data_IF_509394056112
#
_entry.id   IF_509394056112
#
_cell.length_a   1.000
_cell.length_b   1.000
_cell.length_c   1.000
_cell.angle_alpha   90.00
_cell.angle_beta   90.00
_cell.angle_gamma   90.00
#
_symmetry.space_group_name_H-M   'P 1'
#
loop_
_entity.id
_entity.type
_entity.pdbx_description
1 polymer ?
#
# COMPACT_ATOMS: atom_id res chain seq x y z
N UNK A 1 -4.89 1.78 -6.21
CA UNK A 1 -4.03 1.22 -5.15
C UNK A 1 -3.02 1.85 -4.22
N UNK A 2 -2.99 1.98 -3.10
CA UNK A 2 -1.69 2.84 -2.74
C UNK A 2 -0.52 2.49 -2.92
N UNK A 3 0.28 2.97 -3.24
CA UNK A 3 1.59 2.81 -3.05
C UNK A 3 2.34 2.00 -1.08
N UNK A 4 2.99 1.00 -1.08
CA UNK A 4 3.57 0.61 0.09
C UNK A 4 4.57 1.81 0.47
N UNK A 5 3.88 2.49 1.48
CA UNK A 5 5.22 3.67 1.59
C UNK A 5 6.21 2.91 2.69
N UNK A 6 7.59 2.37 2.05
CA UNK A 6 8.57 1.83 2.45
C UNK A 6 9.58 3.01 3.93
N UNK A 7 9.19 4.26 3.57
CA UNK A 7 10.04 4.99 4.78
C UNK A 7 9.24 4.54 6.18
N UNK A 8 8.14 4.10 6.35
CA UNK A 8 7.36 3.29 8.16
C UNK A 8 8.64 2.24 8.30
N UNK A 9 9.54 1.72 7.57
CA UNK A 9 11.08 0.91 7.82
C UNK A 9 11.85 1.69 8.66
N UNK A 10 12.19 2.70 7.69
CA UNK A 10 13.50 3.65 7.92
C UNK A 10 13.08 4.17 8.56
N UNK A 11 12.11 5.33 8.58
CA UNK A 11 11.78 5.85 9.93
C UNK A 11 10.03 5.77 10.72
N UNK A 12 10.16 4.89 11.58
CA UNK A 12 8.75 4.39 11.98
C UNK A 12 8.32 5.54 12.97
N UNK A 13 9.18 6.33 13.60
CA UNK A 13 9.19 7.72 14.81
C UNK A 13 8.25 8.37 13.92
N UNK A 14 7.95 8.72 12.46
CA UNK A 14 7.50 9.78 11.78
C UNK A 14 6.03 9.51 11.51
N UNK A 15 5.74 7.97 11.32
CA UNK A 15 4.18 7.34 11.44
C UNK A 15 3.88 6.54 12.74
N UNK A 16 4.44 7.23 13.79
CA UNK A 16 4.77 6.67 15.07
C UNK A 16 2.86 6.83 16.01
N UNK A 17 1.93 6.23 16.09
CA UNK A 17 0.72 6.61 16.90
C UNK A 17 0.46 5.37 17.80
N UNK A 18 0.06 5.76 19.32
CA UNK A 18 -0.04 4.65 20.00
C UNK A 18 -1.10 4.02 19.73
N UNK A 19 -1.40 2.74 20.37
CA UNK A 19 -1.97 1.52 20.19
C UNK A 19 -2.37 0.63 21.05
N UNK A 20 -3.58 0.79 21.80
CA UNK A 20 -3.53 -0.49 22.74
C UNK A 20 -3.10 -2.23 22.51
N UNK A 21 -2.12 -2.34 23.21
CA UNK A 21 -1.65 -3.74 23.47
C UNK A 21 -2.15 -4.42 23.00
N UNK A 22 -3.46 -5.01 23.40
CA UNK A 22 -4.43 -5.65 23.34
C UNK A 22 -5.26 -5.91 22.10
N UNK A 23 -4.52 -4.86 21.46
CA UNK A 23 -5.25 -5.28 19.93
C UNK A 23 -4.07 -5.73 18.85
N UNK A 24 -2.84 -5.77 19.52
CA UNK A 24 -1.27 -6.09 18.84
C UNK A 24 -1.48 -7.43 18.89
N UNK A 25 -1.10 -8.41 17.91
CA UNK A 25 -0.62 -9.70 18.17
C UNK A 25 0.66 -10.08 16.90
N UNK A 26 1.71 -11.04 18.08
CA UNK A 26 3.06 -11.06 17.29
C UNK A 26 3.39 -12.62 17.69
N UNK A 27 4.24 -12.95 16.86
CA UNK A 27 4.64 -14.41 16.62
C UNK A 27 5.35 -14.68 18.20
N UNK A 28 4.89 -15.68 18.68
CA UNK A 28 5.39 -15.75 19.95
C UNK A 28 7.27 -16.57 19.87
N UNK A 29 7.86 -17.05 18.33
CA UNK A 29 9.18 -16.92 18.42
C UNK A 29 10.25 -15.88 18.70
N UNK A 30 10.35 -15.41 19.77
CA UNK A 30 11.52 -14.23 20.22
C UNK A 30 12.19 -14.87 20.82
N UNK A 31 13.86 -14.65 20.81
CA UNK A 31 14.60 -14.76 22.12
C UNK A 31 14.31 -14.08 23.01
N UNK A 32 14.62 -14.78 24.29
CA UNK A 32 14.43 -14.27 25.67
C UNK A 32 15.84 -13.21 25.82
N UNK A 33 16.74 -13.10 25.46
CA UNK A 33 17.49 -12.22 26.07
C UNK A 33 17.28 -11.04 25.10
N UNK A 34 17.10 -10.80 24.15
CA UNK A 34 16.62 -9.82 23.21
C UNK A 34 15.11 -9.31 23.95
N UNK A 35 14.21 -9.53 24.32
CA UNK A 35 13.23 -8.99 25.34
C UNK A 35 14.15 -8.10 26.58
N UNK A 36 14.85 -8.83 27.01
CA UNK A 36 15.09 -8.77 28.61
C UNK A 36 15.81 -7.37 28.30
N UNK A 37 16.93 -7.28 27.26
CA UNK A 37 17.10 -5.99 26.76
C UNK A 37 16.87 -4.87 27.14
N UNK A 38 15.64 -5.19 26.38
CA UNK A 38 14.61 -4.30 25.56
C UNK A 38 13.91 -4.17 27.26
N UNK A 39 13.39 -4.84 27.94
CA UNK A 39 12.98 -4.56 29.34
C UNK A 39 14.22 -3.21 30.71
N UNK A 40 15.03 -4.27 30.19
CA UNK A 40 16.21 -3.06 30.69
C UNK A 40 16.30 -1.48 30.50
N UNK A 41 16.07 -1.52 28.90
CA UNK A 41 16.19 0.04 29.08
C UNK A 41 14.60 0.73 28.83
N UNK A 42 13.58 -0.27 29.09
CA UNK A 42 12.67 0.48 29.89
C UNK A 42 12.30 0.96 31.09
N UNK A 43 13.43 -0.44 31.82
CA UNK A 43 13.43 0.11 33.43
C UNK A 43 14.68 1.45 33.25
N UNK A 44 15.13 1.97 32.44
CA UNK A 44 16.29 2.66 32.69
C UNK A 44 16.00 4.22 32.51
N UNK A 45 14.02 3.95 31.97
CA UNK A 45 13.49 5.37 31.39
C UNK A 45 13.66 5.40 29.86
N UNK A 46 14.79 4.63 29.15
CA UNK A 46 15.10 5.09 27.74
C UNK A 46 13.27 5.05 26.78
N UNK A 47 13.24 5.69 25.66
CA UNK A 47 11.94 5.29 25.14
C UNK A 47 12.75 4.19 23.79
N UNK A 48 11.74 3.18 23.75
CA UNK A 48 12.04 2.37 22.88
C UNK A 48 11.31 3.21 21.14
N UNK A 49 12.20 2.50 20.14
CA UNK A 49 11.60 2.80 19.04
C UNK A 49 10.13 2.00 18.44
N UNK A 50 9.06 2.84 17.54
CA UNK A 50 7.93 2.43 17.35
C UNK A 50 8.09 0.78 17.08
N UNK A 51 6.95 -0.03 17.07
CA UNK A 51 7.34 -1.04 16.39
C UNK A 51 6.77 -0.99 14.92
N UNK A 52 5.91 -1.68 14.03
CA UNK A 52 5.96 -1.63 12.74
C UNK A 52 4.97 -2.64 12.94
N UNK A 53 3.80 -2.57 12.47
CA UNK A 53 2.28 -3.60 12.57
C UNK A 53 1.67 -3.11 11.03
N UNK A 54 0.63 -4.44 10.60
CA UNK A 54 0.02 -3.97 9.63
C UNK A 54 -1.47 -4.11 10.42
N UNK A 55 -2.27 -3.29 10.11
CA UNK A 55 -3.74 -3.60 10.16
C UNK A 55 -4.92 -4.36 9.68
N UNK A 56 -5.33 -5.16 10.90
CA UNK A 56 -6.11 -6.54 9.85
C UNK A 56 -7.22 -5.43 8.93
N UNK A 57 -7.62 -6.02 7.67
CA UNK A 57 -8.76 -5.50 7.06
C UNK A 57 -9.96 -5.60 7.28
N UNK A 58 -10.09 -6.32 8.35
CA UNK A 58 -11.77 -6.49 8.86
C UNK A 58 -11.86 -6.35 10.59
N UNK A 59 -10.70 -6.22 10.94
CA UNK A 59 -10.58 -6.76 12.31
C UNK A 59 -10.15 -5.48 12.83
N UNK A 60 -10.41 -5.14 14.28
CA UNK A 60 -10.02 -3.98 15.24
C UNK A 60 -8.44 -4.26 15.64
N UNK A 61 -7.61 -5.53 15.00
CA UNK A 61 -6.17 -5.74 15.43
C UNK A 61 -5.29 -5.66 14.19
N UNK A 62 -3.98 -5.55 15.04
CA UNK A 62 -2.93 -5.25 14.41
C UNK A 62 -1.59 -6.43 14.81
N UNK A 63 -1.18 -6.83 13.52
CA UNK A 63 -0.14 -8.14 13.33
C UNK A 63 1.04 -7.06 13.02
N UNK A 64 2.46 -7.62 14.36
CA UNK A 64 3.49 -6.97 14.26
C UNK A 64 4.41 -7.61 13.19
N UNK A 65 4.98 -6.79 12.21
CA UNK A 65 5.91 -7.00 10.82
C UNK A 65 7.29 -7.06 11.43
N UNK A 66 8.11 -6.26 12.19
CA UNK A 66 8.79 -5.61 13.05
C UNK A 66 9.14 -5.07 14.57
N UNK A 67 9.99 -5.35 15.36
CA UNK A 67 9.56 -5.11 16.43
C UNK A 67 9.46 -6.12 17.54
N UNK A 68 9.45 -7.31 17.37
CA UNK A 68 8.72 -8.27 17.87
C UNK A 68 9.09 -8.93 19.77
N UNK A 69 10.49 -8.43 19.77
CA UNK A 69 11.19 -8.11 20.71
C UNK A 69 10.78 -7.10 21.92
N UNK A 70 10.68 -5.78 21.32
CA UNK A 70 9.97 -4.51 21.54
C UNK A 70 9.12 -4.50 22.37
N UNK A 71 7.88 -5.78 21.37
CA UNK A 71 6.47 -5.66 21.59
C UNK A 71 6.42 -6.43 23.24
N UNK A 72 7.30 -8.05 23.11
CA UNK A 72 7.03 -8.57 24.01
C UNK A 72 7.96 -8.20 25.53
N UNK A 73 8.76 -6.87 25.57
CA UNK A 73 9.27 -6.14 26.49
C UNK A 73 8.41 -5.20 26.88
N UNK A 74 7.56 -4.38 25.96
CA UNK A 74 6.83 -3.56 26.53
C UNK A 74 5.54 -4.60 27.17
N UNK A 75 4.94 -5.86 27.20
CA UNK A 75 3.92 -6.48 27.04
C UNK A 75 4.21 -6.99 28.62
N UNK A 76 5.31 -7.37 28.84
CA UNK A 76 5.85 -7.62 29.92
C UNK A 76 6.06 -6.93 31.17
N UNK A 77 6.67 -5.71 30.57
CA UNK A 77 6.63 -4.70 31.22
C UNK A 77 5.01 -3.73 31.69
N UNK A 78 4.18 -4.47 31.30
CA UNK A 78 3.07 -4.22 31.76
C UNK A 78 2.41 -3.00 31.44
N UNK A 79 2.92 -2.32 30.08
CA UNK A 79 2.32 -1.13 29.26
C UNK A 79 1.30 -1.20 28.29
N UNK A 80 0.15 -0.10 29.10
CA UNK A 80 -1.16 -0.30 28.21
C UNK A 80 -1.46 -0.03 26.92
N UNK A 81 -0.20 1.05 26.33
CA UNK A 81 0.22 1.62 25.07
C UNK A 81 1.23 1.17 24.36
N UNK A 82 1.35 0.98 23.36
CA UNK A 82 2.52 0.74 22.34
C UNK A 82 2.39 1.79 21.20
N UNK A 83 3.53 2.55 21.17
CA UNK A 83 4.14 3.18 20.38
C UNK A 83 4.15 2.33 18.81
N UNK A 84 3.17 2.47 17.52
CA UNK A 84 3.30 1.72 16.63
C UNK A 84 3.33 2.51 15.11
N UNK A 85 4.12 2.10 14.33
CA UNK A 85 4.01 2.70 12.48
C UNK A 85 2.55 1.69 12.27
N UNK A 86 1.77 2.28 11.61
CA UNK A 86 0.72 1.34 11.23
C UNK A 86 1.02 1.24 9.10
N UNK A 87 0.93 -0.25 8.68
CA UNK A 87 0.62 -0.44 7.40
C UNK A 87 -0.68 -0.28 7.13
N UNK A 88 -1.46 0.31 6.42
CA UNK A 88 -3.09 0.35 6.17
C UNK A 88 -3.03 -0.34 5.12
N UNK A 89 -2.03 -0.88 4.13
CA UNK A 89 -2.17 -1.78 2.88
C UNK A 89 -2.13 -3.05 3.07
N UNK A 90 -2.59 -4.07 3.79
CA UNK A 90 -2.07 -5.59 4.35
C UNK A 90 -1.63 -6.16 2.91
N UNK A 91 -2.70 -5.60 1.58
CA UNK A 91 -2.69 -6.52 0.54
C UNK A 91 -0.86 -6.17 -0.25
N UNK A 92 -0.49 -5.00 -0.42
CA UNK A 92 0.43 -4.92 -0.90
C UNK A 92 1.39 -5.02 -0.13
N UNK A 93 1.57 -5.23 0.76
CA UNK A 93 2.53 -6.09 2.05
C UNK A 93 2.74 -7.05 1.64
N UNK A 94 1.72 -8.12 1.90
CA UNK A 94 1.57 -9.65 1.59
C UNK A 94 2.17 -9.82 0.07
N UNK A 95 1.69 -9.54 -1.12
CA UNK A 95 2.11 -9.03 -2.40
C UNK A 95 3.48 -8.98 -2.30
N UNK A 96 3.96 -8.71 -1.75
CA UNK A 96 6.11 -8.23 -1.53
C UNK A 96 6.50 -8.85 -1.20
N UNK A 97 5.70 -9.67 0.26
CA UNK A 97 6.58 -10.81 0.78
C UNK A 97 6.44 -11.82 0.36
N UNK A 98 5.77 -11.89 -0.85
CA UNK A 98 5.52 -13.26 -1.20
C UNK A 98 6.38 -13.04 -2.25
N UNK A 99 6.77 -11.79 -3.55
CA UNK A 99 7.56 -11.06 -4.34
C UNK A 99 8.63 -11.68 -4.25
N UNK A 100 9.22 -11.05 -3.13
CA UNK A 100 10.68 -11.04 -1.89
C UNK A 100 11.07 -12.59 -2.03
N UNK A 101 10.14 -13.33 -1.78
CA UNK A 101 10.62 -14.96 -0.84
C UNK A 101 10.33 -15.08 0.21
N UNK A 102 9.96 -13.69 0.96
CA UNK A 102 10.10 -14.06 2.46
C UNK A 102 8.91 -14.86 2.80
N UNK A 103 7.84 -14.92 2.08
CA UNK A 103 6.79 -15.91 2.13
C UNK A 103 7.02 -16.98 1.44
N UNK A 104 7.85 -17.85 1.58
CA UNK A 104 7.70 -19.17 0.90
C UNK A 104 6.70 -20.23 1.37
N UNK A 105 5.39 -20.47 0.38
CA UNK A 105 4.36 -21.11 0.76
C UNK A 105 4.79 -22.36 0.70
N UNK A 106 4.30 -23.79 1.90
CA UNK A 106 4.58 -25.25 1.89
C UNK A 106 3.95 -25.40 0.64
N UNK A 107 4.45 -26.83 -0.03
CA UNK A 107 4.20 -27.11 -1.10
C UNK A 107 2.71 -27.38 -1.40
N UNK A 108 2.32 -27.97 -0.49
CA UNK A 108 0.88 -28.53 -0.45
C UNK A 108 -0.31 -27.15 -0.30
N UNK A 109 0.18 -25.64 0.17
CA UNK A 109 -0.45 -24.62 -0.13
C UNK A 109 -0.66 -24.21 -1.17
N UNK A 110 0.90 -24.26 -1.82
CA UNK A 110 1.21 -23.46 -3.27
C UNK A 110 0.12 -24.13 -4.37
N UNK A 111 -0.18 -25.48 -4.33
CA UNK A 111 -1.43 -25.57 -5.73
C UNK A 111 -2.62 -25.05 -5.43
N UNK A 112 -3.27 -24.94 -4.45
CA UNK A 112 -4.63 -24.56 -4.11
C UNK A 112 -4.89 -22.98 -4.05
N UNK A 113 -3.26 -22.09 -3.33
CA UNK A 113 -3.91 -20.92 -3.45
C UNK A 113 -3.00 -19.82 -4.46
N UNK A 114 -2.06 -20.54 -4.35
CA UNK A 114 -1.15 -19.56 -5.58
C UNK A 114 -1.01 -19.51 -7.04
N UNK A 115 -1.99 -20.66 -7.22
CA UNK A 115 -2.27 -20.86 -8.79
C UNK A 115 -3.18 -19.75 -9.21
N UNK A 116 -4.21 -20.10 -8.51
CA UNK A 116 -5.34 -19.58 -8.39
C UNK A 116 -5.51 -17.55 -8.51
N UNK A 117 -4.84 -17.28 -7.17
CA UNK A 117 -4.22 -16.17 -6.83
C UNK A 117 -3.15 -15.39 -8.04
N UNK A 118 -2.27 -16.13 -8.62
CA UNK A 118 -1.78 -15.97 -9.82
C UNK A 118 -2.29 -15.68 -11.58
N UNK A 119 -3.00 -16.67 -11.39
CA UNK A 119 -4.03 -16.66 -12.38
C UNK A 119 -5.43 -15.61 -12.63
N UNK A 120 -5.75 -15.32 -10.97
CA UNK A 120 -6.97 -13.99 -10.73
C UNK A 120 -6.07 -12.41 -10.55
N UNK A 121 -4.52 -12.45 -10.39
CA UNK A 121 -4.03 -11.23 -10.84
C UNK A 121 -3.62 -10.86 -12.19
N UNK A 122 -3.25 -12.10 -13.00
CA UNK A 122 -3.34 -12.41 -14.70
C UNK A 122 -4.38 -11.63 -15.05
N UNK A 123 -5.48 -12.13 -14.52
CA UNK A 123 -7.14 -11.55 -15.17
C UNK A 123 -7.14 -10.67 -14.82
N UNK A 124 -7.01 -10.01 -13.54
CA UNK A 124 -7.26 -8.39 -13.37
C UNK A 124 -6.71 -7.77 -14.32
N UNK A 125 -4.93 -7.88 -14.13
CA UNK A 125 -4.08 -7.18 -15.18
C UNK A 125 -4.67 -7.18 -16.72
N UNK A 126 -4.90 -8.37 -17.18
CA UNK A 126 -5.20 -8.07 -18.31
C UNK A 126 -6.58 -7.82 -18.26
N UNK A 127 -7.45 -7.49 -17.47
CA UNK A 127 -9.20 -7.09 -17.95
C UNK A 127 -8.66 -5.27 -17.32
N UNK A 128 -7.98 -5.11 -16.59
CA UNK A 128 -7.48 -3.57 -16.08
C UNK A 128 -7.23 -2.84 -17.37
N UNK A 129 -6.03 -3.47 -17.87
CA UNK A 129 -5.23 -3.20 -19.09
C UNK A 129 -6.14 -3.00 -20.36
N UNK A 130 -7.46 -4.09 -20.22
CA UNK A 130 -8.19 -4.38 -21.34
C UNK A 130 -9.37 -2.80 -21.43
N UNK A 131 -9.30 -2.63 -20.14
CA UNK A 131 -10.42 -1.61 -20.00
C UNK A 131 -9.76 -0.32 -19.95
N UNK A 132 -8.69 0.11 -19.77
CA UNK A 132 -7.41 1.11 -19.80
C UNK A 132 -7.53 1.17 -21.61
N UNK A 133 -7.16 0.47 -22.24
CA UNK A 133 -6.90 0.33 -23.53
C UNK A 133 -7.85 1.16 -23.87
N UNK A 134 -8.85 -0.10 -23.72
CA UNK A 134 -10.44 0.45 -24.70
C UNK A 134 -11.23 1.95 -24.30
N UNK A 135 -10.59 2.52 -22.95
CA UNK A 135 -11.11 4.01 -22.33
C UNK A 135 -10.28 5.27 -23.31
N UNK A 136 -8.60 4.66 -23.49
CA UNK A 136 -7.58 5.97 -23.68
C UNK A 136 -8.41 4.80 -25.36
N UNK A 137 -8.64 4.32 -26.31
CA UNK A 137 -9.06 4.44 -27.47
C UNK A 137 -10.00 5.53 -27.48
N UNK A 138 -11.37 5.20 -27.10
CA UNK A 138 -12.26 5.72 -27.08
C UNK A 138 -11.87 7.36 -26.65
N UNK A 139 -11.34 7.64 -25.78
CA UNK A 139 -10.74 9.10 -25.20
C UNK A 139 -10.17 9.20 -26.55
N UNK A 140 -9.17 8.97 -27.16
CA UNK A 140 -8.38 9.37 -28.23
C UNK A 140 -9.34 9.48 -29.87
N UNK A 141 -10.16 9.23 -29.83
CA UNK A 141 -11.11 8.93 -30.97
C UNK A 141 -12.48 10.22 -30.55
N UNK A 142 -12.85 10.17 -29.35
CA UNK A 142 -13.59 11.14 -29.70
C UNK A 142 -12.66 12.70 -29.22
N UNK A 143 -11.39 12.75 -28.48
CA UNK A 143 -10.31 13.78 -29.13
C UNK A 143 -9.92 14.24 -30.26
N UNK A 144 -9.93 13.03 -31.40
CA UNK A 144 -9.42 13.19 -32.71
C UNK A 144 -10.66 14.28 -33.39
N UNK A 145 -11.53 13.27 -32.87
CA UNK A 145 -13.19 14.08 -33.66
C UNK A 145 -13.68 16.08 -33.15
N UNK A 146 -13.24 16.08 -32.04
CA UNK A 146 -13.63 16.98 -31.38
C UNK A 146 -12.37 17.94 -32.03
N UNK A 147 -10.96 17.50 -32.01
CA UNK A 147 -10.26 18.45 -33.12
C UNK A 147 -10.47 18.88 -34.43
N UNK A 148 -10.78 17.75 -34.92
CA UNK A 148 -11.51 17.95 -36.41
C UNK A 148 -12.66 18.84 -36.60
N UNK A 149 -13.75 18.95 -35.40
CA UNK A 149 -14.63 19.86 -35.24
C UNK A 149 -14.05 22.02 -35.08
N UNK A 150 -12.82 21.28 -34.19
CA UNK A 150 -12.67 23.06 -33.65
C UNK A 150 -11.74 23.26 -34.88
N UNK A 151 -11.16 22.47 -35.53
CA UNK A 151 -10.26 23.10 -36.92
C UNK A 151 -11.27 23.65 -38.26
N UNK A 152 -12.48 22.64 -38.62
CA UNK A 152 -13.20 23.51 -39.56
C UNK A 152 -14.03 24.56 -38.96
N UNK A 153 -14.73 24.80 -37.62
CA UNK A 153 -15.08 25.93 -36.78
C UNK A 153 -14.15 27.05 -37.45
N UNK A 154 -12.65 26.88 -36.72
CA UNK A 154 -11.86 27.46 -37.38
C UNK A 154 -11.76 28.59 -38.77
N UNK A 155 -11.87 27.42 -39.68
CA UNK A 155 -12.03 27.86 -40.92
C UNK A 155 -12.97 28.63 -41.62
N UNK A 156 -13.73 27.56 -41.09
CA UNK A 156 -15.34 28.61 -41.59
C UNK A 156 -15.10 30.14 -40.24
N UNK A 157 -14.81 30.37 -39.62
CA UNK A 157 -14.63 31.63 -39.08
C UNK A 157 -13.66 33.02 -39.42
N UNK A 158 -12.43 32.21 -40.83
CA UNK A 158 -11.77 32.90 -41.09
C UNK A 158 -12.07 33.02 -42.26
N UNK A 159 -12.97 32.03 -43.17
CA UNK A 159 -13.30 32.22 -44.43
C UNK A 159 -14.32 33.49 -44.39
N UNK A 160 -15.50 33.54 -43.16
CA UNK A 160 -16.31 34.50 -43.33
C UNK A 160 -15.63 35.59 -42.87
N UNK A 161 -14.29 36.10 -42.39
CA UNK A 161 -13.55 37.07 -41.68
C UNK A 161 -13.06 37.70 -43.12
N UNK A 162 -12.76 36.73 -44.18
CA UNK A 162 -11.84 36.79 -45.71
C UNK A 162 -12.70 37.65 -46.05
N UNK A 163 -14.34 37.11 -46.48
CA UNK A 163 -15.69 37.61 -47.25
C UNK A 163 -16.07 39.37 -46.54
N UNK A 164 -15.91 39.30 -45.65
CA UNK A 164 -16.04 40.43 -44.34
C UNK A 164 -15.55 41.40 -45.20
N UNK A 165 -13.93 41.25 -45.14
CA UNK A 165 -12.73 42.35 -45.48
C UNK A 165 -13.06 42.46 -47.31
N UNK A 166 -13.16 41.70 -47.77
CA UNK A 166 -13.65 41.64 -49.38
C UNK A 166 -14.89 42.61 -49.82
N UNK A 167 -15.56 43.27 -49.00
CA UNK A 167 -16.76 43.52 -49.14
C UNK A 167 -16.69 44.85 -48.77
N UNK A 168 -15.76 45.99 -48.83
CA UNK A 168 -15.25 47.10 -48.10
C UNK A 168 -14.62 47.68 -49.09
#
# INVERSE_FOLDING_TARGET
MKKLNLDIFLYPEKYSRPLPIEKIVADTKVDAEGVKRYKEQLAAGKQLRPIVVVKHPRKNVYAVVDGHHRFFAQLEYGTKEVACAVIDDLTGFMFRLTKDGWLQPHPRLTKHVRVPILEFHQKLDQSINRELRHNMKTFLTDFHRNTEKLIEAFREFMDKSLQANRGS
#
